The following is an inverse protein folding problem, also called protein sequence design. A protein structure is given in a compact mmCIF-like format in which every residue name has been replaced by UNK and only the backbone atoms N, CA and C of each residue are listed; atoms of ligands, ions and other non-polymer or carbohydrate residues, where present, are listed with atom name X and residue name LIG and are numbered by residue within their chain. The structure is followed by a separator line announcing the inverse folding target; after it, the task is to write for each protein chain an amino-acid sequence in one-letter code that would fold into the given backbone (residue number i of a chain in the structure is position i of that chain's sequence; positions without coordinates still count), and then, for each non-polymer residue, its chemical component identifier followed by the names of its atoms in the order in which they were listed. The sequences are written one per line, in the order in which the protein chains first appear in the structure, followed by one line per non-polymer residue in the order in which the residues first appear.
data_IF_273314195467
#
_entry.id   IF_273314195467
#
_cell.length_a   1.000
_cell.length_b   1.000
_cell.length_c   1.000
_cell.angle_alpha   90.00
_cell.angle_beta   90.00
_cell.angle_gamma   90.00
#
_symmetry.space_group_name_H-M   'P 1'
#
loop_
_entity.id
_entity.type
_entity.pdbx_description
1 polymer ?
#
# COMPACT_ATOMS: atom_id res chain seq x y z
N UNK A 1 -7.15 -7.99 -30.33
CA UNK A 1 -6.82 -8.11 -29.25
C UNK A 1 -6.83 -6.73 -28.13
N UNK A 2 -7.77 -6.94 -27.73
CA UNK A 2 -7.74 -5.83 -26.44
C UNK A 2 -6.49 -6.01 -25.71
N UNK A 3 -5.74 -4.69 -25.79
CA UNK A 3 -4.10 -4.82 -25.48
C UNK A 3 -4.05 -5.06 -23.56
N UNK A 4 -3.74 -5.98 -23.00
CA UNK A 4 -3.30 -5.77 -21.50
C UNK A 4 -3.17 -4.58 -21.21
N UNK A 5 -3.86 -2.84 -21.22
CA UNK A 5 -3.29 -2.19 -20.66
C UNK A 5 -3.52 -2.57 -19.24
N UNK A 6 -2.42 -2.03 -18.72
CA UNK A 6 -2.59 -1.65 -17.02
C UNK A 6 -3.57 -0.69 -16.64
N UNK A 7 -4.23 -1.03 -15.90
CA UNK A 7 -5.08 0.23 -15.09
C UNK A 7 -4.28 1.52 -14.72
N UNK A 8 -4.46 3.07 -14.39
CA UNK A 8 -4.02 3.49 -14.10
C UNK A 8 -3.85 3.65 -12.95
N UNK A 9 -2.78 3.87 -12.23
CA UNK A 9 -2.69 4.12 -10.55
C UNK A 9 -3.11 5.29 -10.06
N UNK A 10 -3.89 5.18 -9.22
CA UNK A 10 -4.68 6.62 -8.30
C UNK A 10 -3.94 7.47 -7.54
N UNK A 11 -3.57 8.43 -7.48
CA UNK A 11 -3.07 9.45 -6.35
C UNK A 11 -3.86 9.53 -5.01
N UNK A 12 -3.65 9.06 -3.99
CA UNK A 12 -4.13 9.22 -2.83
C UNK A 12 -3.28 9.03 -1.64
N UNK A 13 -3.80 9.98 -0.86
CA UNK A 13 -2.66 10.14 0.39
C UNK A 13 -2.77 8.94 1.54
N UNK A 14 -1.95 9.18 2.52
CA UNK A 14 -1.87 7.95 3.24
C UNK A 14 -2.78 7.77 4.58
N UNK A 15 -3.61 9.21 4.56
CA UNK A 15 -4.61 9.18 5.89
C UNK A 15 -5.89 8.47 4.99
N UNK A 16 -6.57 8.71 3.55
CA UNK A 16 -7.28 8.39 2.70
C UNK A 16 -6.79 7.04 2.65
N UNK A 17 -6.16 6.60 2.25
CA UNK A 17 -5.79 4.91 2.11
C UNK A 17 -5.96 4.25 3.40
N UNK A 18 -5.46 4.67 4.52
CA UNK A 18 -5.46 4.10 5.92
C UNK A 18 -7.34 4.41 6.10
N UNK A 19 -8.24 5.18 5.90
CA UNK A 19 -9.33 4.87 5.99
C UNK A 19 -10.49 3.90 5.59
N UNK A 20 -9.59 3.28 4.22
CA UNK A 20 -10.26 2.38 3.22
C UNK A 20 -10.18 1.50 3.72
N UNK A 21 -11.59 0.27 3.82
CA UNK A 21 -11.50 -0.48 4.29
C UNK A 21 -12.93 -1.91 3.34
N UNK A 22 -12.77 -0.99 1.99
CA UNK A 22 -14.26 -1.71 1.57
C UNK A 22 -13.56 -2.01 0.00
N UNK A 23 -13.47 -3.39 0.13
CA UNK A 23 -12.89 -3.53 -1.82
C UNK A 23 -14.18 -4.95 -1.92
N UNK A 24 -14.10 -4.93 -3.91
CA UNK A 24 -15.26 -5.40 -4.39
C UNK A 24 -14.64 -6.22 -5.94
N UNK A 25 -15.26 -6.93 -6.19
CA UNK A 25 -14.52 -7.41 -7.65
C UNK A 25 -15.56 -7.08 -8.44
N UNK A 26 -15.39 -6.84 -10.02
CA UNK A 26 -16.07 -6.23 -10.76
C UNK A 26 -15.94 -7.41 -11.82
N UNK A 27 -17.23 -7.52 -12.55
CA UNK A 27 -17.19 -8.98 -13.84
C UNK A 27 -18.87 -9.59 -13.76
N UNK A 28 -19.00 -9.63 -14.87
CA UNK A 28 -20.79 -10.40 -14.71
C UNK A 28 -21.11 -12.07 -14.39
N UNK A 29 -19.87 -12.27 -14.29
CA UNK A 29 -19.89 -13.54 -13.12
C UNK A 29 -18.37 -13.61 -12.29
N UNK A 30 -18.50 -13.47 -11.18
CA UNK A 30 -17.87 -13.76 -10.06
C UNK A 30 -16.59 -14.84 -10.57
N UNK A 31 -15.72 -14.72 -11.36
CA UNK A 31 -14.63 -15.84 -12.00
C UNK A 31 -14.07 -15.33 -10.83
N UNK A 32 -13.00 -16.30 -10.46
CA UNK A 32 -12.51 -16.21 -9.36
C UNK A 32 -10.61 -15.40 -9.78
N UNK A 33 -10.55 -15.00 -11.05
CA UNK A 33 -9.79 -14.30 -12.01
C UNK A 33 -10.26 -12.64 -12.23
N UNK A 34 -11.32 -12.14 -11.01
CA UNK A 34 -11.87 -11.08 -11.47
C UNK A 34 -10.91 -9.94 -11.01
N UNK A 35 -10.51 -9.03 -11.10
CA UNK A 35 -9.77 -7.77 -10.67
C UNK A 35 -10.33 -7.05 -9.55
N UNK A 36 -9.73 -7.02 -8.09
CA UNK A 36 -10.25 -6.28 -6.97
C UNK A 36 -9.87 -4.99 -7.05
N UNK A 37 -10.62 -4.55 -6.80
CA UNK A 37 -10.95 -3.04 -6.36
C UNK A 37 -10.53 -2.65 -5.18
N UNK A 38 -10.03 -1.24 -4.33
CA UNK A 38 -10.25 -0.76 -3.57
C UNK A 38 -11.11 0.19 -3.65
N UNK A 39 -11.91 0.66 -2.70
CA UNK A 39 -12.88 2.12 -2.75
C UNK A 39 -12.65 2.85 -1.72
N UNK A 40 -11.82 4.15 -2.03
CA UNK A 40 -11.47 4.53 -0.80
C UNK A 40 -12.64 5.95 -0.48
N UNK A 41 -12.77 6.39 0.82
CA UNK A 41 -13.75 7.16 1.47
C UNK A 41 -14.15 8.52 0.95
N UNK A 42 -13.04 8.86 -0.15
CA UNK A 42 -13.47 9.63 -0.85
C UNK A 42 -14.22 9.65 -2.27
N UNK A 43 -14.53 8.67 -2.39
CA UNK A 43 -15.19 7.76 -3.82
C UNK A 43 -13.58 7.42 -4.73
N UNK A 44 -12.33 7.12 -4.46
CA UNK A 44 -11.52 7.01 -5.58
C UNK A 44 -11.55 5.37 -5.70
N UNK A 45 -12.10 4.46 -7.22
CA UNK A 45 -11.92 3.01 -7.32
C UNK A 45 -10.33 2.80 -7.44
N UNK A 46 -9.62 2.01 -7.46
CA UNK A 46 -7.84 1.83 -6.84
C UNK A 46 -8.02 0.59 -7.45
N UNK A 47 -7.57 -0.21 -8.16
CA UNK A 47 -7.02 -0.99 -8.44
C UNK A 47 -5.40 -1.30 -8.11
N UNK A 48 -4.48 0.14 -8.51
CA UNK A 48 -3.31 0.32 -8.01
C UNK A 48 -3.11 1.92 -7.35
N UNK A 49 -2.48 1.89 -6.39
CA UNK A 49 -2.14 3.42 -5.89
C UNK A 49 -0.79 3.78 -6.17
N UNK A 50 -0.69 5.28 -6.98
CA UNK A 50 0.42 6.08 -6.76
C UNK A 50 0.59 6.65 -5.79
N UNK A 51 1.72 6.13 -4.88
CA UNK A 51 2.18 7.29 -3.58
C UNK A 51 3.87 7.63 -3.73
N UNK A 52 3.73 8.75 -3.18
CA UNK A 52 5.39 9.15 -2.82
C UNK A 52 5.41 10.11 -1.27
N UNK A 53 6.07 9.66 -0.92
CA UNK A 53 6.48 10.44 0.55
C UNK A 53 7.85 9.47 1.26
N UNK A 54 8.24 9.88 2.01
CA UNK A 54 9.75 9.70 2.71
C UNK A 54 9.58 8.05 3.76
N UNK A 55 10.56 7.36 3.44
CA UNK A 55 10.65 6.07 3.55
C UNK A 55 11.68 6.44 4.83
N UNK A 56 10.75 6.44 6.32
CA UNK A 56 11.57 6.23 7.64
C UNK A 56 12.44 5.04 8.29
N UNK A 57 11.47 4.24 7.74
CA UNK A 57 12.23 2.72 8.59
C UNK A 57 12.01 1.50 7.39
N UNK A 58 12.99 0.38 7.03
CA UNK A 58 13.27 -0.44 5.98
C UNK A 58 13.77 -1.97 7.42
N UNK A 59 12.67 -2.87 6.84
CA UNK A 59 13.43 -3.56 7.45
C UNK A 59 13.15 -5.13 6.96
N UNK A 60 14.38 -5.95 6.71
CA UNK A 60 14.26 -7.34 6.21
C UNK A 60 13.49 -8.40 7.48
N UNK A 61 12.15 -8.85 6.90
CA UNK A 61 11.29 -9.97 7.74
C UNK A 61 11.37 -11.05 6.60
N UNK A 62 12.02 -11.09 5.42
CA UNK A 62 12.18 -12.65 5.15
C UNK A 62 13.18 -13.59 6.11
N UNK A 63 12.76 -14.49 6.03
CA UNK A 63 13.79 -15.97 6.65
C UNK A 63 14.81 -16.40 5.43
N UNK A 64 14.10 -17.32 4.51
CA UNK A 64 14.88 -17.66 3.68
C UNK A 64 14.95 -16.97 2.04
N UNK A 65 13.49 -16.49 2.54
CA UNK A 65 13.48 -15.44 0.83
C UNK A 65 13.41 -14.00 1.11
N UNK A 66 13.66 -13.22 0.23
CA UNK A 66 14.06 -11.59 0.39
C UNK A 66 12.49 -11.09 0.42
N UNK A 67 12.59 -10.73 1.96
CA UNK A 67 11.03 -10.25 1.89
C UNK A 67 11.12 -8.55 2.97
N UNK A 68 10.70 -7.62 2.16
CA UNK A 68 11.17 -6.09 2.76
C UNK A 68 9.98 -5.59 2.62
N UNK A 69 9.97 -5.12 3.98
CA UNK A 69 8.93 -4.03 4.97
C UNK A 69 10.06 -3.12 4.60
N UNK A 70 8.58 -1.72 4.42
CA UNK A 70 9.08 -0.26 4.68
C UNK A 70 7.86 0.38 5.24
N UNK A 71 8.12 1.37 6.07
CA UNK A 71 7.36 2.42 6.30
C UNK A 71 7.49 3.89 5.73
N UNK A 72 6.68 4.18 4.71
CA UNK A 72 6.63 5.33 4.13
C UNK A 72 5.48 6.71 4.62
N UNK A 73 6.08 7.71 4.74
CA UNK A 73 5.17 9.05 5.23
C UNK A 73 5.43 10.33 4.85
N UNK A 74 3.76 10.46 4.50
CA UNK A 74 3.17 11.57 3.81
C UNK A 74 2.58 12.82 4.18
N UNK A 75 2.81 13.81 4.38
CA UNK A 75 2.14 14.94 5.10
C UNK A 75 0.81 14.45 6.34
N UNK A 76 0.34 13.76 5.53
CA UNK A 76 -1.03 13.09 5.92
C UNK A 76 -1.13 11.81 6.92
N UNK A 77 0.05 11.04 6.80
CA UNK A 77 0.14 9.85 7.92
C UNK A 77 1.34 8.90 6.70
N UNK A 78 1.69 7.82 7.97
CA UNK A 78 2.42 6.74 7.40
C UNK A 78 1.68 5.72 6.92
N UNK A 79 2.48 4.63 5.85
CA UNK A 79 1.57 3.39 5.26
C UNK A 79 3.03 2.60 5.35
N UNK A 80 2.65 1.48 5.58
CA UNK A 80 3.24 0.20 5.62
C UNK A 80 3.44 -0.34 3.84
N UNK A 81 4.80 -0.40 3.37
CA UNK A 81 4.52 -1.16 2.34
C UNK A 81 5.38 -2.38 2.07
N UNK A 82 4.86 -3.29 1.37
CA UNK A 82 5.99 -4.59 1.40
C UNK A 82 6.32 -5.09 -0.11
N UNK A 83 7.83 -5.67 -0.08
CA UNK A 83 8.01 -6.40 -1.46
C UNK A 83 9.05 -7.38 -0.94
N UNK A 84 8.42 -8.33 -2.12
CA UNK A 84 8.74 -10.25 -1.91
C UNK A 84 9.37 -10.36 -2.84
N UNK A 85 9.71 -11.85 -3.15
CA UNK A 85 9.97 -12.61 -4.09
C UNK A 85 9.36 -12.49 -5.64
N UNK A 86 8.03 -12.02 -5.60
CA UNK A 86 7.80 -12.00 -6.88
C UNK A 86 7.53 -10.21 -7.18
N UNK A 87 8.31 -9.58 -6.27
CA UNK A 87 8.69 -8.00 -7.07
C UNK A 87 9.81 -7.86 -7.12
N UNK A 88 10.93 -8.73 -7.26
CA UNK A 88 12.17 -8.61 -7.14
C UNK A 88 12.86 -7.03 -7.32
N UNK A 89 12.65 -6.31 -8.52
CA UNK A 89 12.81 -5.08 -8.70
C UNK A 89 12.66 -3.69 -7.35
N UNK A 90 11.67 -4.49 -6.86
CA UNK A 90 11.21 -3.15 -5.87
C UNK A 90 11.67 -3.98 -4.89
N UNK A 91 12.20 -5.09 -4.24
CA UNK A 91 12.52 -5.56 -3.05
C UNK A 91 13.62 -5.32 -3.47
N UNK A 92 14.67 -5.17 -4.53
CA UNK A 92 16.32 -4.74 -4.56
C UNK A 92 16.35 -3.46 -4.05
N UNK A 93 15.78 -2.67 -5.09
CA UNK A 93 15.58 -1.42 -4.65
C UNK A 93 15.20 -1.15 -3.45
N UNK A 94 14.40 -1.32 -2.74
CA UNK A 94 14.00 -1.06 -1.27
C UNK A 94 14.95 -1.79 -0.10
N UNK A 95 15.85 -2.57 -0.43
CA UNK A 95 16.94 -3.09 0.06
C UNK A 95 18.45 -2.30 0.11
N UNK A 96 18.24 -1.65 -1.37
CA UNK A 96 19.56 -0.98 -1.25
C UNK A 96 19.62 0.58 -1.18
N UNK A 97 17.95 0.96 -0.52
CA UNK A 97 17.74 2.40 -0.28
C UNK A 97 18.35 2.94 1.21
N UNK A 98 19.06 3.76 1.58
CA UNK A 98 19.51 4.38 2.56
C UNK A 98 18.35 5.22 3.43
N UNK A 99 17.20 4.73 4.38
CA UNK A 99 16.17 5.50 4.98
C UNK A 99 17.19 6.74 5.95
N UNK A 100 17.11 8.14 6.09
CA UNK A 100 15.77 8.07 5.13
C UNK A 100 15.88 8.78 3.75
N UNK A 101 14.79 8.72 2.95
CA UNK A 101 15.05 8.90 1.17
C UNK A 101 13.40 9.25 0.92
N UNK A 102 13.45 9.86 -0.66
CA UNK A 102 12.20 10.23 -0.86
C UNK A 102 12.06 9.08 -1.85
N UNK A 103 10.99 8.30 -1.73
CA UNK A 103 10.45 7.10 -2.77
C UNK A 103 9.33 7.68 -3.14
N UNK A 104 9.09 7.07 -4.73
CA UNK A 104 7.73 7.09 -5.55
C UNK A 104 7.28 5.24 -5.61
N UNK A 105 6.12 5.01 -5.01
CA UNK A 105 5.65 3.53 -4.73
C UNK A 105 4.15 3.61 -5.58
N UNK A 106 4.46 2.24 -7.04
CA UNK A 106 3.32 2.19 -7.37
C UNK A 106 3.56 0.82 -6.54
N UNK A 107 1.80 0.58 -6.86
CA UNK A 107 1.44 -0.48 -5.53
C UNK A 107 0.13 -1.27 -5.68
N UNK A 108 -0.08 -2.09 -4.97
CA UNK A 108 -1.73 -3.17 -5.21
C UNK A 108 -1.61 -2.61 -3.47
N UNK A 109 -3.16 -1.86 -3.38
CA UNK A 109 -3.33 -1.88 -1.76
C UNK A 109 -4.06 -3.48 -1.27
N UNK A 110 -3.40 -4.13 -0.29
CA UNK A 110 -3.92 -5.07 0.37
C UNK A 110 -4.62 -4.97 1.69
N UNK A 111 -6.11 -5.25 1.38
CA UNK A 111 -6.88 -5.12 3.24
C UNK A 111 -6.47 -6.52 4.22
N UNK A 112 -5.82 -6.68 5.05
CA UNK A 112 -5.57 -7.43 6.13
C UNK A 112 -6.66 -7.42 7.59
N UNK A 113 -7.14 -8.37 7.63
CA UNK A 113 -7.98 -8.09 8.84
C UNK A 113 -7.21 -8.42 9.85
N UNK A 114 -6.78 -8.08 11.59
CA UNK A 114 -6.63 -8.69 12.36
C UNK A 114 -7.48 -9.64 13.05
N UNK A 115 -7.09 -10.42 14.08
CA UNK A 115 -7.73 -11.11 14.78
C UNK A 115 -8.68 -10.22 15.56
N UNK A 116 -8.17 -8.95 16.14
CA UNK A 116 -9.05 -8.05 16.75
C UNK A 116 -10.28 -7.51 16.07
N UNK A 117 -10.19 -7.18 14.77
CA UNK A 117 -11.34 -7.38 13.67
C UNK A 117 -10.75 -5.90 12.92
N UNK A 118 -9.93 -5.46 13.20
CA UNK A 118 -9.32 -4.02 12.47
C UNK A 118 -8.94 -4.65 11.58
N UNK A 119 -9.13 -3.29 10.49
CA UNK A 119 -8.81 -3.59 9.31
C UNK A 119 -7.32 -2.76 8.84
N UNK A 120 -6.84 -3.69 8.46
CA UNK A 120 -5.35 -2.45 8.25
C UNK A 120 -5.03 -2.89 6.93
N UNK A 121 -4.59 -1.74 6.33
CA UNK A 121 -4.13 -1.67 4.75
C UNK A 121 -2.67 -1.68 4.85
N UNK A 122 -2.40 -2.44 3.54
CA UNK A 122 -0.94 -2.06 3.18
C UNK A 122 -0.44 -2.25 1.55
N UNK A 123 0.63 -1.61 1.60
CA UNK A 123 0.84 -1.50 -0.18
C UNK A 123 1.65 -2.53 -0.89
N UNK A 124 1.05 -3.41 -1.10
CA UNK A 124 2.20 -4.25 -2.36
C UNK A 124 2.88 -3.29 -2.94
N UNK A 125 4.05 -3.41 -3.08
CA UNK A 125 4.99 -2.44 -3.94
C UNK A 125 5.02 -3.67 -5.34
N UNK A 126 4.75 -2.81 -6.62
CA UNK A 126 5.26 -3.50 -7.67
C UNK A 126 6.54 -2.81 -8.12
N UNK A 127 6.84 -1.29 -8.04
CA UNK A 127 7.70 -0.32 -8.50
C UNK A 127 7.92 0.70 -7.27
N UNK A 128 9.05 0.19 -6.97
CA UNK A 128 9.48 1.80 -6.30
C UNK A 128 10.69 2.54 -6.71
N UNK A 129 11.08 3.54 -6.93
CA UNK A 129 12.11 4.60 -7.08
C UNK A 129 12.24 5.48 -6.20
N UNK A 130 13.48 6.11 -6.12
CA UNK A 130 14.04 7.28 -5.50
C UNK A 130 13.52 8.90 -6.64
N UNK A 131 13.13 9.47 -5.28
CA UNK A 131 12.86 10.61 -6.02
C UNK A 131 13.26 12.33 -5.53
N UNK A 132 13.11 12.82 -6.62
CA UNK A 132 13.92 14.36 -5.15
C UNK A 132 12.80 14.91 -4.67
N UNK A 133 13.18 16.00 -4.48
CA UNK A 133 11.92 16.85 -3.31
C UNK A 133 10.95 17.63 -4.36
N UNK A 134 11.29 17.78 -5.41
CA UNK A 134 10.54 18.48 -6.32
C UNK A 134 9.35 17.39 -6.84
N UNK A 135 9.87 16.26 -7.31
CA UNK A 135 8.82 15.31 -7.46
C UNK A 135 7.79 14.81 -6.41
N UNK A 136 8.17 14.71 -5.41
CA UNK A 136 7.36 14.80 -3.92
C UNK A 136 6.41 15.99 -3.73
N UNK A 137 7.40 17.12 -4.18
CA UNK A 137 6.48 18.78 -3.89
C UNK A 137 4.86 18.35 -4.66
N UNK A 138 5.27 18.00 -6.33
CA UNK A 138 4.17 18.11 -7.22
C UNK A 138 3.50 17.03 -7.25
N UNK A 139 3.65 15.70 -6.75
CA UNK A 139 2.78 14.72 -6.21
C UNK A 139 1.73 15.16 -4.88
N UNK A 140 2.11 15.93 -4.06
CA UNK A 140 1.34 16.54 -2.94
C UNK A 140 0.58 17.41 -3.73
N UNK A 141 0.33 18.41 -4.66
CA UNK A 141 -0.41 19.26 -5.70
C UNK A 141 -1.15 18.23 -6.35
N UNK A 142 -0.80 17.22 -7.06
CA UNK A 142 -1.29 16.38 -7.60
C UNK A 142 -2.70 15.99 -7.22
N UNK A 143 -2.35 15.42 -5.80
CA UNK A 143 -2.80 14.69 -5.12
C UNK A 143 -4.20 15.44 -4.80
N UNK A 144 -3.82 16.51 -4.34
CA UNK A 144 -4.64 17.59 -3.62
C UNK A 144 -5.46 17.87 -4.07
N UNK A 145 -5.22 18.45 -5.26
CA UNK A 145 -6.15 18.50 -6.60
C UNK A 145 -7.27 17.35 -7.07
N UNK A 146 -6.64 16.50 -7.29
CA UNK A 146 -7.88 15.08 -7.61
C UNK A 146 -8.29 14.63 -6.51
N UNK A 147 -8.05 14.97 -5.01
CA UNK A 147 -8.70 14.42 -3.96
C UNK A 147 -9.81 15.53 -4.06
N UNK A 148 -9.61 17.03 -3.65
CA UNK A 148 -10.81 17.46 -4.05
C UNK A 148 -11.75 17.36 -5.08
N UNK A 149 -11.39 17.30 -5.95
CA UNK A 149 -12.24 17.21 -7.54
C UNK A 149 -13.06 15.97 -6.88
N UNK A 150 -12.47 14.68 -6.29
CA UNK A 150 -13.33 13.30 -5.77
C UNK A 150 -14.47 13.99 -4.82
N UNK A 151 -14.03 14.87 -3.38
CA UNK A 151 -14.63 15.33 -2.76
C UNK A 151 -15.67 16.11 -3.35
N UNK A 152 -16.08 17.00 -4.51
CA UNK A 152 -16.82 16.92 -5.01
C UNK A 152 -18.00 16.67 -5.46
N UNK A 153 -17.13 15.57 -6.22
CA UNK A 153 -18.28 14.86 -6.71
C UNK A 153 -18.83 14.15 -5.70
N UNK A 154 -18.66 13.87 -4.58
CA UNK A 154 -18.90 12.57 -3.48
C UNK A 154 -19.70 13.87 -2.59
N UNK A 155 -19.99 15.19 -2.49
CA UNK A 155 -20.96 16.29 -1.88
C UNK A 155 -22.68 15.95 -3.05
N UNK A 156 -22.00 16.24 -4.42
CA UNK A 156 -23.51 16.25 -5.76
C UNK A 156 -23.59 14.30 -5.68
N UNK A 157 -22.84 13.23 -5.07
CA UNK A 157 -23.45 11.88 -4.88
C UNK A 157 -24.92 12.07 -4.10
N UNK A 158 -25.51 11.96 -4.86
CA UNK A 158 -27.38 11.43 -4.19
C UNK A 158 -26.84 9.87 -3.49
N UNK A 159 -27.00 9.30 -2.91
CA UNK A 159 -27.40 7.92 -3.26
C UNK A 159 -29.00 7.81 -4.51
N UNK A 160 -28.49 6.67 -4.79
CA UNK A 160 -29.45 5.86 -6.07
C UNK A 160 -30.74 6.10 -5.19
N UNK A 161 -31.86 6.51 -6.08
CA UNK A 161 -33.34 6.17 -5.26
C UNK A 161 -33.23 4.15 -5.41
N UNK A 162 -33.65 3.95 -4.77
CA UNK A 162 -34.52 2.26 -4.69
C UNK A 162 -35.40 1.98 -6.12
N UNK A 163 -34.88 2.15 -6.97
CA UNK A 163 -36.29 1.67 -8.08
C UNK A 163 -36.79 0.72 -7.62
N UNK A 164 -37.76 0.39 -7.81
CA UNK A 164 -38.66 -0.70 -7.45
C UNK A 164 -38.73 -1.47 -8.86
N UNK A 165 -37.89 -1.40 -9.26
CA UNK A 165 -38.30 -1.79 -11.06
C UNK A 165 -36.54 -3.24 -10.66
N UNK A 166 -37.13 -4.08 -10.63
CA UNK A 166 -36.09 -5.37 -10.81
C UNK A 166 -35.16 -5.45 -11.58
N UNK A 167 -35.14 -4.51 -12.62
CA UNK A 167 -34.60 -4.86 -14.28
C UNK A 167 -33.31 -3.92 -13.84
N UNK A 168 -32.37 -4.71 -13.59
CA UNK A 168 -30.61 -4.74 -14.27
C UNK A 168 -29.91 -3.15 -13.15
N UNK A 169 -30.18 -3.84 -11.91
CA UNK A 169 -28.55 -3.31 -11.36
C UNK A 169 -27.43 -3.50 -11.71
N UNK A 170 -27.54 -4.55 -12.81
CA UNK A 170 -26.21 -5.02 -13.40
C UNK A 170 -26.13 -4.50 -14.86
N UNK A 171 -26.91 -3.70 -15.55
CA UNK A 171 -27.27 -3.10 -16.84
C UNK A 171 -26.04 -1.91 -16.77
N UNK A 172 -25.04 -2.49 -18.06
CA UNK A 172 -24.02 -1.54 -18.76
C UNK A 172 -23.70 -0.15 -18.01
N UNK A 173 -22.42 0.04 -17.49
CA UNK A 173 -21.67 1.02 -18.10
C UNK A 173 -20.42 1.15 -17.63
N UNK A 174 -19.13 1.14 -17.61
CA UNK A 174 -17.84 1.50 -17.11
C UNK A 174 -18.17 2.31 -15.46
N UNK A 175 -17.92 1.88 -14.34
CA UNK A 175 -18.38 2.51 -13.12
C UNK A 175 -18.19 4.09 -13.45
N UNK A 176 -19.11 4.75 -13.27
CA UNK A 176 -18.78 6.13 -13.54
C UNK A 176 -17.94 6.46 -12.07
N UNK A 177 -17.21 7.80 -11.99
CA UNK A 177 -16.84 8.43 -10.67
C UNK A 177 -18.38 8.70 -9.47
N UNK A 178 -19.23 9.15 -10.22
CA UNK A 178 -20.17 9.70 -9.37
C UNK A 178 -21.13 8.00 -9.04
N UNK A 179 -20.74 7.01 -9.63
CA UNK A 179 -21.49 5.95 -9.18
C UNK A 179 -21.15 5.01 -7.89
N UNK A 180 -19.49 5.80 -7.93
CA UNK A 180 -18.31 4.98 -6.88
C UNK A 180 -18.49 5.91 -5.80
N UNK A 181 -18.11 7.33 -5.90
CA UNK A 181 -18.76 8.55 -5.22
C UNK A 181 -19.85 7.99 -4.32
N UNK A 182 -21.28 7.26 -4.63
CA UNK A 182 -22.60 7.25 -4.06
C UNK A 182 -22.02 6.29 -3.58
N UNK A 183 -21.42 4.78 -3.92
CA UNK A 183 -21.29 3.64 -3.14
C UNK A 183 -20.77 3.91 -1.58
N UNK A 184 -19.51 4.59 -2.32
CA UNK A 184 -18.30 5.30 -0.98
C UNK A 184 -19.28 5.82 -0.22
N UNK A 185 -20.07 6.60 -0.37
CA UNK A 185 -20.94 7.74 0.70
C UNK A 185 -21.94 6.91 1.50
N UNK A 186 -22.67 5.62 0.62
CA UNK A 186 -23.41 5.01 1.30
C UNK A 186 -22.41 3.86 2.30
N UNK A 187 -21.57 3.18 2.06
CA UNK A 187 -20.84 2.41 2.76
C UNK A 187 -19.74 3.60 3.97
N UNK A 188 -18.83 4.98 3.75
CA UNK A 188 -18.35 5.46 4.65
C UNK A 188 -19.12 6.34 5.43
N UNK A 189 -20.08 6.87 4.97
CA UNK A 189 -20.89 8.04 5.65
C UNK A 189 -19.99 9.59 5.71
N UNK A 190 -18.97 9.42 4.60
CA UNK A 190 -17.36 10.24 4.61
C UNK A 190 -18.35 11.75 4.93
N UNK A 191 -17.41 11.80 6.23
CA UNK A 191 -17.23 13.84 6.45
C UNK A 191 -16.35 14.07 5.83
N UNK A 192 -16.63 14.80 4.84
CA UNK A 192 -16.52 15.80 3.76
C UNK A 192 -15.36 16.84 4.09
N UNK A 193 -15.65 17.10 5.51
CA UNK A 193 -14.69 18.27 6.37
C UNK A 193 -13.31 17.82 6.77
N UNK A 194 -13.45 16.82 6.94
CA UNK A 194 -12.47 16.25 7.67
C UNK A 194 -11.62 15.81 6.40
N UNK A 195 -11.72 15.26 5.46
CA UNK A 195 -10.64 15.33 4.11
C UNK A 195 -10.55 16.29 3.69
N UNK A 196 -11.14 17.77 4.01
CA UNK A 196 -10.54 18.63 3.42
C UNK A 196 -10.10 19.47 3.95
N UNK A 197 -9.96 19.43 5.63
CA UNK A 197 -8.82 19.49 6.81
C UNK A 197 -7.31 18.67 5.99
N UNK A 198 -7.50 17.78 6.22
CA UNK A 198 -6.69 16.75 5.31
C UNK A 198 -5.87 17.27 4.24
N UNK A 199 -6.50 17.44 3.19
CA UNK A 199 -5.82 18.19 2.25
C UNK A 199 -4.94 19.53 2.56
N UNK A 200 -5.97 20.08 3.26
CA UNK A 200 -4.95 21.69 3.60
C UNK A 200 -4.26 21.73 4.84
N UNK A 201 -3.89 20.59 5.45
CA UNK A 201 -2.64 20.24 6.10
C UNK A 201 -1.68 19.91 5.21
N UNK A 202 -1.68 19.26 4.35
CA UNK A 202 -0.97 18.96 3.43
C UNK A 202 -0.13 20.09 2.76
N UNK A 203 -1.42 20.55 2.17
CA UNK A 203 -0.73 21.80 1.57
C UNK A 203 -0.09 22.65 2.37
N UNK A 204 -0.79 23.33 3.34
CA UNK A 204 0.05 24.14 4.69
C UNK A 204 1.48 23.45 4.83
N UNK A 205 1.92 22.02 5.10
CA UNK A 205 3.03 21.43 5.11
C UNK A 205 4.33 21.47 3.69
N UNK A 206 3.71 21.09 2.61
CA UNK A 206 4.19 21.62 1.28
C UNK A 206 5.00 23.45 1.53
N UNK A 207 4.07 24.63 1.46
CA UNK A 207 4.14 25.51 2.04
C UNK A 207 5.15 25.98 2.50
N UNK A 208 5.02 25.44 3.70
CA UNK A 208 6.12 25.60 4.84
C UNK A 208 7.48 24.93 4.70
N UNK A 209 7.55 23.82 3.46
CA UNK A 209 9.02 23.35 3.29
C UNK A 209 9.34 24.11 2.08
N UNK A 210 8.55 24.70 1.21
CA UNK A 210 8.74 25.80 -0.07
C UNK A 210 9.74 27.14 0.56
N UNK A 211 9.02 27.68 1.71
CA UNK A 211 8.95 28.78 2.53
C UNK A 211 10.86 29.01 3.07
N UNK A 212 11.07 27.41 3.15
CA UNK A 212 12.45 27.32 4.00
C UNK A 212 13.83 27.24 3.05
N UNK A 213 13.48 26.63 1.70
CA UNK A 213 13.78 26.69 0.46
C UNK A 213 14.26 28.35 -0.11
N UNK A 214 13.40 28.86 -0.09
CA UNK A 214 13.77 30.16 -0.88
C UNK A 214 14.21 31.06 0.75
N UNK A 215 14.48 30.64 1.65
CA UNK A 215 14.97 31.44 2.82
C UNK A 215 16.41 31.21 3.25
N UNK A 216 16.91 30.17 2.46
CA UNK A 216 18.48 29.85 2.80
C UNK A 216 19.35 30.34 1.59
N UNK A 217 18.92 30.32 0.48
CA UNK A 217 19.33 31.02 -1.03
C UNK A 217 19.43 32.85 -0.31
N UNK A 218 19.25 33.23 0.40
CA UNK A 218 18.82 34.80 0.59
C UNK A 218 20.47 35.09 1.85
N UNK A 219 21.12 34.43 2.19
CA UNK A 219 22.05 34.38 3.42
C UNK A 219 23.35 34.00 2.51
N UNK A 220 24.07 33.15 1.62
CA UNK A 220 24.84 33.13 0.84
C UNK A 220 25.87 34.54 0.66
N UNK A 221 25.43 35.64 0.90
CA UNK A 221 26.39 36.55 -0.16
C UNK A 221 26.67 37.99 0.75
N UNK A 222 26.87 37.24 2.15
CA UNK A 222 27.52 37.97 2.55
C UNK A 222 28.88 38.10 3.82
N UNK A 223 29.99 37.09 3.57
CA UNK A 223 31.49 37.21 4.52
C UNK A 223 32.34 36.68 4.32
N UNK A 224 32.94 37.38 3.16
CA UNK A 224 34.55 37.43 2.79
C UNK A 224 35.12 38.70 3.17
N UNK A 225 35.77 39.70 4.13
CA UNK A 225 36.26 40.76 4.34
C UNK A 225 36.36 40.36 6.05
N UNK A 226 38.00 39.88 6.01
CA UNK A 226 38.91 39.61 6.93
C UNK A 226 39.20 40.83 7.79
N UNK A 227 38.92 40.12 9.22
CA UNK A 227 39.89 40.78 10.05
C UNK A 227 40.25 40.03 11.09
N UNK A 228 41.59 40.24 11.82
CA UNK A 228 42.30 40.01 12.69
C UNK A 228 42.37 40.79 13.99
N UNK A 229 42.24 39.42 14.95
CA UNK A 229 42.99 40.04 16.00
C UNK A 229 43.17 38.94 17.08
N UNK A 230 44.72 39.04 17.70
CA UNK A 230 44.97 37.71 18.76
C UNK A 230 44.65 38.77 20.16
N UNK A 231 44.33 37.57 21.21
CA UNK A 231 44.73 37.40 22.36
C UNK A 231 43.30 38.22 23.20
N UNK A 232 43.08 37.33 24.32
CA UNK A 232 43.59 36.62 25.54
C UNK A 232 43.29 35.40 26.42
N UNK A 233 43.64 34.49 27.11
CA UNK A 233 43.09 33.64 27.89
C UNK A 233 42.28 34.23 29.22
N UNK A 234 41.12 33.42 29.88
CA UNK A 234 41.71 32.98 31.30
C UNK A 234 40.21 32.02 31.51
N UNK A 235 40.89 30.61 31.74
CA UNK A 235 40.17 29.81 31.92
C UNK A 235 39.17 29.88 33.25
N UNK A 236 37.72 29.23 33.34
CA UNK A 236 37.79 28.09 35.07
C UNK A 236 36.76 26.91 34.52
N UNK A 237 37.47 25.64 34.87
CA UNK A 237 36.64 24.87 35.04
C UNK A 237 35.93 24.92 35.98
N UNK A 238 34.45 24.15 35.83
CA UNK A 238 34.13 23.06 37.11
C UNK A 238 32.60 22.73 37.02
N UNK A 239 32.60 21.17 36.61
CA UNK A 239 31.85 20.57 37.26
C UNK A 239 30.26 20.58 36.37
N UNK A 240 30.33 19.56 35.47
CA UNK A 240 28.78 18.73 35.42
C UNK A 240 28.27 18.35 36.42
N UNK A 241 27.00 17.93 36.73
CA UNK A 241 27.09 15.91 36.63
C UNK A 241 25.61 15.68 35.70
N UNK A 242 26.26 14.63 35.46
CA UNK A 242 25.41 13.58 34.47
C UNK A 242 23.70 13.19 34.91
N UNK A 243 23.16 13.21 34.10
CA UNK A 243 21.81 12.15 34.29
C UNK A 243 21.44 11.62 32.53
N UNK A 244 22.35 10.28 33.09
CA UNK A 244 21.69 9.01 33.13
C UNK A 244 20.27 8.73 32.45
N UNK A 245 20.15 8.12 31.28
CA UNK A 245 20.66 6.63 30.63
C UNK A 245 19.36 6.35 30.65
N UNK A 246 18.41 6.19 29.73
CA UNK A 246 17.48 4.88 29.43
C UNK A 246 18.00 4.00 28.40
N UNK A 247 18.90 2.47 29.37
CA UNK A 247 19.78 1.25 28.62
C UNK A 247 18.33 0.63 28.89
N UNK A 248 17.53 0.11 28.08
CA UNK A 248 16.68 -1.16 28.29
C UNK A 248 17.17 -2.13 27.52
N UNK A 249 18.29 -3.33 28.34
CA UNK A 249 18.82 -4.38 27.55
C UNK A 249 17.79 -5.83 28.46
N UNK A 250 18.24 -6.81 27.55
CA UNK A 250 16.95 -7.73 27.56
C UNK A 250 17.54 -9.30 28.68
N UNK A 251 16.24 -9.48 29.10
CA UNK A 251 16.12 -10.28 29.93
C UNK A 251 14.56 -11.24 29.69
N UNK A 252 14.09 -12.47 29.76
CA UNK A 252 14.94 -13.97 29.78
C UNK A 252 13.73 -14.93 29.63
N UNK A 253 14.46 -15.67 28.60
CA UNK A 253 14.07 -16.88 28.57
C UNK A 253 12.35 -17.73 29.51
N UNK A 254 12.23 -19.04 28.33
CA UNK A 254 11.48 -20.21 28.24
C UNK A 254 10.71 -20.12 29.48
N UNK A 255 9.22 -21.03 29.05
CA UNK A 255 8.48 -21.74 29.14
C UNK A 255 8.51 -22.99 29.01
N UNK A 256 9.35 -24.13 28.89
CA UNK A 256 8.37 -25.46 28.47
C UNK A 256 7.35 -26.04 29.29
N UNK A 257 6.42 -26.26 28.86
CA UNK A 257 6.00 -28.05 28.50
C UNK A 257 4.84 -27.91 28.01
N UNK A 258 4.50 -29.31 27.85
CA UNK A 258 4.93 -30.59 27.24
C UNK A 258 4.64 -31.18 26.22
N UNK A 259 5.62 -32.50 25.37
CA UNK A 259 4.98 -32.73 24.79
C UNK A 259 3.92 -34.13 24.64
N UNK A 260 3.12 -33.81 23.80
CA UNK A 260 2.38 -35.25 23.93
C UNK A 260 2.51 -36.34 22.73
N UNK A 261 2.78 -37.12 22.82
CA UNK A 261 3.02 -37.95 22.17
C UNK A 261 1.72 -38.87 21.21
N UNK A 262 1.57 -39.29 20.05
CA UNK A 262 0.64 -39.78 19.67
C UNK A 262 1.84 -40.57 18.19
N UNK A 263 1.25 -42.21 17.93
CA UNK A 263 2.61 -43.29 17.62
C UNK A 263 2.72 -43.04 16.13
N UNK A 264 4.24 -43.45 15.83
CA UNK A 264 4.87 -43.68 14.83
C UNK A 264 4.65 -45.47 14.16
N UNK A 265 3.65 -45.60 13.29
CA UNK A 265 3.81 -46.74 12.84
C UNK A 265 4.63 -47.34 11.54
N UNK A 266 5.55 -47.66 11.65
CA UNK A 266 7.08 -48.44 10.52
C UNK A 266 5.68 -49.38 10.01
N UNK A 267 6.43 -49.33 8.33
CA UNK A 267 6.37 -50.30 7.36
C UNK A 267 7.53 -50.01 6.86
N UNK A 268 8.41 -51.22 6.46
CA UNK A 268 9.62 -51.55 5.81
C UNK A 268 9.81 -51.59 4.41
N UNK A 269 10.44 -51.76 3.93
CA UNK A 269 10.59 -51.45 2.26
C UNK A 269 11.00 -52.88 1.80
N UNK A 270 10.35 -53.39 0.76
CA UNK A 270 10.74 -54.48 0.11
C UNK A 270 10.95 -54.39 -1.61
N UNK A 271 12.36 -54.39 -1.88
CA UNK A 271 12.96 -54.40 -3.23
C UNK A 271 12.01 -55.62 -4.37
N UNK A 272 12.38 -54.80 -5.38
CA UNK A 272 11.96 -56.29 -6.49
C UNK A 272 11.58 -55.97 -7.62
N UNK A 273 11.68 -55.28 -8.98
CA UNK A 273 10.53 -55.80 -10.28
C UNK A 273 10.74 -54.63 -11.38
N UNK A 274 11.89 -55.28 -11.99
CA UNK A 274 12.15 -54.34 -13.50
C UNK A 274 11.14 -54.94 -14.92
N UNK A 275 10.58 -53.53 -15.34
CA UNK A 275 10.44 -53.91 -16.31
C UNK A 275 9.21 -52.65 -17.45
N UNK A 276 9.51 -51.53 -18.43
CA UNK A 276 9.12 -51.71 -19.24
C UNK A 276 7.63 -51.06 -19.36
N UNK A 277 8.32 -49.86 -20.14
CA UNK A 277 6.76 -49.78 -21.50
C UNK A 277 5.84 -48.77 -20.87
N UNK A 278 5.35 -47.74 -21.37
CA UNK A 278 4.20 -46.65 -21.70
C UNK A 278 3.73 -47.13 -22.94
N UNK A 279 2.22 -47.23 -23.02
CA UNK A 279 1.78 -47.11 -24.24
C UNK A 279 1.39 -46.27 -24.53
N UNK A 280 1.39 -45.33 -26.05
CA UNK A 280 0.09 -44.72 -26.52
C UNK A 280 -1.15 -45.21 -26.71
N UNK A 281 -1.51 -43.72 -27.17
CA UNK A 281 -3.19 -43.82 -27.84
C UNK A 281 -3.64 -44.77 -28.84
N UNK A 282 -4.97 -44.67 -28.48
CA UNK A 282 -6.22 -45.65 -29.21
C UNK A 282 -6.95 -46.13 -28.42
N UNK A 283 -8.54 -45.83 -29.12
CA UNK A 283 -9.57 -46.99 -28.73
C UNK A 283 -10.12 -45.83 -28.16
N UNK A 284 -11.67 -45.39 -28.87
CA UNK A 284 -13.12 -45.45 -29.02
C UNK A 284 -13.48 -46.07 -27.79
N UNK A 285 -14.47 -44.92 -26.89
CA UNK A 285 -15.76 -45.65 -26.23
C UNK A 285 -16.71 -44.59 -26.55
N UNK A 286 -17.80 -44.80 -26.44
CA UNK A 286 -19.25 -44.48 -26.96
C UNK A 286 -19.47 -43.56 -25.45
N UNK A 287 -19.42 -42.10 -25.57
CA UNK A 287 -19.78 -41.64 -24.10
C UNK A 287 -21.73 -40.88 -25.26
N UNK A 288 -22.35 -41.80 -24.49
CA UNK A 288 -24.46 -42.33 -24.58
C UNK A 288 -24.58 -40.33 -24.41
N UNK A 289 -25.26 -40.15 -25.07
CA UNK A 289 -26.47 -38.86 -25.50
C UNK A 289 -27.44 -38.94 -24.77
N UNK A 290 -27.06 -38.13 -23.59
CA UNK A 290 -28.58 -37.22 -22.98
C UNK A 290 -29.10 -36.33 -23.72
N UNK A 291 -30.17 -37.12 -24.32
CA UNK A 291 -31.70 -35.88 -24.96
C UNK A 291 -32.29 -35.22 -23.33
N UNK A 292 -32.44 -34.01 -24.25
CA UNK A 292 -32.88 -33.11 -23.31
C UNK A 292 -33.96 -32.56 -24.50
N UNK A 293 -34.85 -32.76 -24.69
CA UNK A 293 -36.38 -33.10 -25.34
C UNK A 293 -36.53 -31.26 -25.20
N UNK A 294 -36.71 -30.87 -26.11
CA UNK A 294 -37.60 -29.44 -26.96
C UNK A 294 -38.90 -29.93 -27.06
N UNK A 295 -40.22 -29.32 -26.38
CA UNK A 295 -41.73 -28.97 -26.85
C UNK A 295 -42.27 -28.73 -25.35
N UNK A 296 -43.25 -27.82 -25.43
CA UNK A 296 -44.04 -27.07 -26.27
C UNK A 296 -44.23 -25.72 -25.07
#
# INVERSE_FOLDING_TARGET
MAGFSREVARRIFAEELKSSNYSFREGEDQHQYAPQYLLTPTGAKCNRVFFVGTLTEKDDIGTDVEYWRGRVVDPTGSILIYAGQYQPEAAQILASMDAPAFVSIVGKPNLYQTEDGNVIISLRAESIQRVDEATRNQWIMDTARRTLERLSLLEKAEPAPLSSDFTTADSAYPSTNQQDAARARVHYHTDIERYRKMVARALASLKADLGKTVGDDSGSLASSAGSERMGEENGDELHEPIEEGFEAKPEAKQKEMPEEKQPNKKIKPKKGGSLDSWPEAGGDEEVETFNLGKKS
#
